data_IF_503741382980
#
_entry.id   IF_503741382980
#
_cell.length_a   1.000
_cell.length_b   1.000
_cell.length_c   1.000
_cell.angle_alpha   90.00
_cell.angle_beta   90.00
_cell.angle_gamma   90.00
#
_symmetry.space_group_name_H-M   'P 1'
#
loop_
_entity.id
_entity.type
_entity.pdbx_description
1 polymer ?
#
# COMPACT_ATOMS: atom_id res chain seq x y z
N UNK A 1 0.30 -6.19 -22.70
CA UNK A 1 0.12 -7.71 -22.01
C UNK A 1 -0.76 -7.99 -22.53
N UNK A 2 -2.00 -8.02 -21.99
CA UNK A 2 -3.99 -8.21 -22.85
C UNK A 2 -3.73 -8.46 -23.83
N UNK A 3 -3.58 -7.22 -24.87
CA UNK A 3 -4.00 -7.09 -26.28
C UNK A 3 -2.87 -8.65 -27.16
N UNK A 4 -1.98 -7.98 -26.34
CA UNK A 4 -0.79 -9.43 -27.04
C UNK A 4 -1.09 -10.71 -26.88
N UNK A 5 -1.73 -11.15 -25.69
CA UNK A 5 -2.29 -12.36 -25.67
C UNK A 5 -3.90 -12.67 -26.40
N UNK A 6 -4.13 -11.61 -26.58
CA UNK A 6 -5.98 -11.83 -26.81
C UNK A 6 -5.30 -11.44 -28.52
N UNK A 7 -4.61 -11.32 -29.09
CA UNK A 7 -4.18 -11.24 -30.56
C UNK A 7 -3.38 -12.37 -30.82
N UNK A 8 -2.81 -12.95 -30.22
CA UNK A 8 -2.27 -14.38 -30.56
C UNK A 8 -2.87 -15.21 -30.69
N UNK A 9 -4.06 -15.75 -29.90
CA UNK A 9 -5.15 -16.72 -29.64
C UNK A 9 -6.19 -16.06 -28.64
N UNK A 10 -7.21 -15.43 -29.14
CA UNK A 10 -8.78 -15.33 -29.10
C UNK A 10 -9.68 -16.54 -28.23
N UNK A 11 -8.67 -18.05 -28.32
CA UNK A 11 -9.51 -18.83 -27.80
C UNK A 11 -9.33 -18.54 -26.24
N UNK A 12 -8.06 -18.26 -25.93
CA UNK A 12 -7.79 -18.06 -24.75
C UNK A 12 -8.79 -17.16 -24.01
N UNK A 13 -9.35 -16.62 -24.43
CA UNK A 13 -10.53 -15.86 -23.76
C UNK A 13 -11.62 -16.14 -23.14
N UNK A 14 -11.64 -17.23 -23.77
CA UNK A 14 -13.27 -18.42 -23.67
C UNK A 14 -12.49 -19.50 -22.26
N UNK A 15 -11.07 -19.31 -21.74
CA UNK A 15 -10.89 -20.35 -20.98
C UNK A 15 -11.28 -19.61 -19.58
N UNK A 16 -11.07 -18.02 -19.74
CA UNK A 16 -11.15 -17.35 -18.39
C UNK A 16 -12.55 -17.50 -17.44
N UNK A 17 -12.29 -17.53 -16.42
CA UNK A 17 -13.38 -17.01 -15.52
C UNK A 17 -13.57 -16.23 -14.66
N UNK A 18 -12.13 -15.28 -14.86
CA UNK A 18 -12.94 -14.06 -14.19
C UNK A 18 -11.79 -12.93 -14.70
N UNK A 19 -11.85 -11.61 -14.05
CA UNK A 19 -10.56 -10.68 -14.38
C UNK A 19 -10.42 -9.86 -12.68
N UNK A 20 -9.10 -9.79 -12.95
CA UNK A 20 -7.99 -8.72 -11.80
C UNK A 20 -7.51 -7.89 -12.63
N UNK A 21 -7.81 -6.91 -11.70
CA UNK A 21 -6.78 -5.62 -11.52
C UNK A 21 -6.57 -5.36 -10.22
N UNK A 22 -5.39 -4.76 -9.97
CA UNK A 22 -4.60 -3.87 -9.04
C UNK A 22 -3.98 -2.68 -9.09
N UNK A 23 -4.37 -1.83 -9.08
CA UNK A 23 -4.35 -0.28 -9.66
C UNK A 23 -4.61 0.70 -8.35
N UNK A 24 -4.49 0.64 -7.65
CA UNK A 24 -5.87 1.43 -6.62
C UNK A 24 -4.85 1.64 -5.19
N UNK A 25 -3.02 1.36 -4.88
CA UNK A 25 -2.83 1.29 -3.71
C UNK A 25 -2.98 2.95 -3.42
N UNK A 26 -3.11 3.81 -1.90
CA UNK A 26 -3.25 4.75 -1.49
C UNK A 26 -4.69 5.67 -2.00
N UNK A 27 -5.55 4.99 -2.87
CA UNK A 27 -6.47 5.93 -3.40
C UNK A 27 -7.63 5.81 -2.76
N UNK A 28 -9.00 6.57 -3.22
CA UNK A 28 -10.02 6.75 -2.51
C UNK A 28 -11.06 5.82 -3.48
N UNK A 29 -12.12 5.95 -3.34
CA UNK A 29 -13.16 4.71 -3.90
C UNK A 29 -13.44 5.21 -5.60
N UNK A 30 -13.57 7.04 -5.24
CA UNK A 30 -13.47 7.59 -6.74
C UNK A 30 -12.71 7.28 -7.55
N UNK A 31 -11.56 6.85 -7.23
CA UNK A 31 -10.34 6.07 -8.53
C UNK A 31 -10.85 5.07 -8.57
N UNK A 32 -11.14 3.81 -7.64
CA UNK A 32 -12.24 2.77 -8.43
C UNK A 32 -13.20 2.82 -9.31
N UNK A 33 -14.16 4.03 -8.80
CA UNK A 33 -15.21 4.06 -9.91
C UNK A 33 -15.09 4.28 -11.13
N UNK A 34 -14.15 5.39 -11.25
CA UNK A 34 -12.97 5.86 -12.76
C UNK A 34 -12.57 4.49 -13.72
N UNK A 35 -11.64 3.68 -12.58
CA UNK A 35 -11.27 2.75 -13.15
C UNK A 35 -11.77 1.12 -13.46
N UNK A 36 -13.40 1.24 -13.10
CA UNK A 36 -14.27 0.44 -13.16
C UNK A 36 -15.17 0.72 -14.77
N UNK A 37 -15.16 2.41 -14.93
CA UNK A 37 -15.71 2.71 -16.09
C UNK A 37 -14.79 2.55 -17.45
N UNK A 38 -13.52 2.74 -17.27
CA UNK A 38 -12.38 2.01 -17.96
C UNK A 38 -11.90 0.95 -17.91
N UNK A 39 -12.65 -0.17 -16.96
CA UNK A 39 -12.42 -1.43 -17.42
C UNK A 39 -13.92 -1.97 -17.92
N UNK A 40 -15.04 -1.26 -18.11
CA UNK A 40 -16.36 -1.86 -18.98
C UNK A 40 -16.00 -1.07 -20.29
N UNK A 41 -14.98 -0.08 -20.35
CA UNK A 41 -15.15 0.55 -21.81
C UNK A 41 -14.29 -0.66 -22.69
N UNK A 42 -13.30 -1.07 -22.02
CA UNK A 42 -12.44 -2.18 -22.58
C UNK A 42 -12.58 -3.75 -22.26
N UNK A 43 -13.49 -4.17 -21.45
CA UNK A 43 -13.54 -5.29 -21.64
C UNK A 43 -15.43 -5.72 -21.16
N UNK A 44 -15.74 -4.44 -21.37
CA UNK A 44 -17.57 -4.86 -21.27
C UNK A 44 -18.12 -6.03 -22.10
N UNK A 45 -17.43 -6.49 -23.27
CA UNK A 45 -17.77 -7.39 -23.70
C UNK A 45 -17.43 -8.73 -23.68
N UNK A 46 -16.76 -9.22 -22.51
CA UNK A 46 -16.25 -10.12 -21.70
C UNK A 46 -16.67 -10.70 -20.92
N UNK A 47 -16.79 -9.23 -19.58
CA UNK A 47 -17.76 -9.27 -18.25
C UNK A 47 -18.76 -10.41 -18.10
N UNK A 48 -19.56 -10.71 -19.33
CA UNK A 48 -20.74 -11.07 -18.83
C UNK A 48 -20.24 -12.61 -19.17
N UNK A 49 -19.35 -13.37 -19.47
CA UNK A 49 -19.02 -14.67 -19.48
C UNK A 49 -17.88 -14.73 -18.27
N UNK A 50 -17.32 -13.75 -17.50
CA UNK A 50 -16.49 -13.69 -16.16
C UNK A 50 -18.03 -14.25 -15.39
N UNK A 51 -17.16 -15.66 -13.93
CA UNK A 51 -17.98 -15.63 -13.03
C UNK A 51 -17.41 -14.77 -11.75
N UNK A 52 -16.41 -13.79 -11.72
CA UNK A 52 -15.68 -13.46 -10.91
C UNK A 52 -14.56 -12.04 -11.17
N UNK A 53 -15.00 -10.61 -10.65
CA UNK A 53 -13.99 -9.72 -10.83
C UNK A 53 -13.51 -9.70 -9.72
N UNK A 54 -12.18 -9.27 -9.30
CA UNK A 54 -11.29 -9.19 -8.54
C UNK A 54 -10.95 -7.59 -8.38
N UNK A 55 -10.97 -6.65 -7.84
CA UNK A 55 -10.90 -5.37 -7.69
C UNK A 55 -9.56 -5.03 -7.32
N UNK A 56 -8.82 -6.16 -6.99
CA UNK A 56 -7.57 -6.05 -5.93
C UNK A 56 -7.24 -5.23 -4.44
N UNK A 57 -5.80 -4.76 -4.21
CA UNK A 57 -6.07 -4.17 -2.81
C UNK A 57 -5.78 -2.81 -3.21
N UNK A 58 -5.60 -2.14 -1.79
CA UNK A 58 -5.76 -0.47 -1.96
C UNK A 58 -6.71 0.06 -1.44
N UNK A 59 -8.14 -0.59 -1.16
CA UNK A 59 -9.15 -0.37 -0.15
C UNK A 59 -8.94 -0.08 1.03
N UNK A 60 -8.68 1.02 1.54
CA UNK A 60 -9.18 1.15 2.75
C UNK A 60 -10.17 1.44 3.88
N UNK A 61 -10.63 0.35 3.53
CA UNK A 61 -12.17 0.14 4.10
C UNK A 61 -12.17 0.25 5.27
N UNK A 62 -11.32 0.71 6.22
CA UNK A 62 -11.67 0.61 7.92
C UNK A 62 -10.79 2.07 8.27
N UNK A 63 -10.42 3.16 7.07
CA UNK A 63 -9.88 4.53 7.46
C UNK A 63 -11.55 5.70 7.92
N UNK A 64 -11.69 5.75 8.58
CA UNK A 64 -12.56 6.87 8.95
C UNK A 64 -13.14 7.72 8.04
N UNK A 65 -12.82 7.78 6.72
CA UNK A 65 -12.57 9.24 5.95
C UNK A 65 -13.19 8.06 4.40
N UNK A 66 -12.82 7.01 4.66
CA UNK A 66 -13.32 6.36 3.39
C UNK A 66 -14.87 6.49 2.83
N UNK A 67 -14.94 6.33 1.26
CA UNK A 67 -16.05 6.44 1.27
C UNK A 67 -17.16 5.03 0.58
N UNK A 68 -17.06 4.42 1.65
CA UNK A 68 -17.80 3.08 1.92
C UNK A 68 -18.97 3.21 0.79
N UNK A 69 -19.83 4.47 0.80
CA UNK A 69 -20.93 3.89 -0.09
C UNK A 69 -20.68 4.01 -1.74
N UNK A 70 -19.57 4.23 -1.71
CA UNK A 70 -18.88 4.63 -3.39
C UNK A 70 -18.65 2.85 -3.45
N UNK A 71 -18.04 2.71 -2.73
CA UNK A 71 -17.14 1.15 -2.77
C UNK A 71 -18.52 0.41 -3.34
N UNK A 72 -19.64 0.23 -2.00
CA UNK A 72 -20.74 -0.68 -2.40
C UNK A 72 -21.73 -0.61 -3.38
N UNK A 73 -21.71 0.57 -4.07
CA UNK A 73 -22.37 1.49 -5.41
C UNK A 73 -21.66 0.50 -6.70
N UNK A 74 -20.25 0.77 -6.42
CA UNK A 74 -19.31 -0.25 -7.69
C UNK A 74 -19.44 -1.54 -7.64
N UNK A 75 -19.05 -2.39 -6.32
CA UNK A 75 -19.52 -3.41 -6.61
C UNK A 75 -21.29 -4.09 -6.74
N UNK A 76 -21.92 -3.09 -6.17
CA UNK A 76 -23.55 -3.68 -7.11
C UNK A 76 -23.81 -3.35 -7.94
N UNK A 77 -22.73 -2.33 -8.50
CA UNK A 77 -23.30 -1.88 -10.20
C UNK A 77 -22.41 -3.58 -11.17
N UNK A 78 -20.84 -4.03 -10.57
CA UNK A 78 -20.75 -4.86 -11.56
C UNK A 78 -21.64 -5.84 -11.40
N UNK A 79 -22.28 -6.73 -9.68
CA UNK A 79 -22.81 -7.98 -9.67
C UNK A 79 -24.12 -7.53 -10.29
N UNK A 80 -24.89 -6.82 -10.36
CA UNK A 80 -25.93 -6.25 -10.77
C UNK A 80 -25.98 -6.54 -12.69
N UNK A 81 -24.90 -5.52 -13.39
CA UNK A 81 -24.60 -5.84 -14.49
C UNK A 81 -24.42 -6.94 -15.04
N UNK A 82 -23.55 -7.70 -14.23
CA UNK A 82 -22.59 -8.80 -15.71
C UNK A 82 -22.76 -10.27 -14.55
N UNK A 83 -23.81 -9.78 -13.03
CA UNK A 83 -24.02 -11.51 -12.54
C UNK A 83 -22.35 -11.69 -12.26
N UNK A 84 -21.33 -11.27 -11.94
CA UNK A 84 -20.26 -11.45 -11.61
C UNK A 84 -19.83 -11.57 -9.86
N UNK A 85 -19.46 -12.87 -9.21
CA UNK A 85 -18.82 -12.01 -7.57
C UNK A 85 -17.86 -11.35 -8.02
N UNK A 86 -17.56 -10.34 -6.44
CA UNK A 86 -16.85 -9.03 -6.50
C UNK A 86 -15.81 -9.96 -5.94
N UNK A 87 -14.49 -9.59 -5.72
CA UNK A 87 -13.38 -9.81 -4.70
C UNK A 87 -12.74 -8.28 -4.53
N UNK A 88 -12.49 -8.33 -3.21
CA UNK A 88 -11.27 -7.37 -2.61
C UNK A 88 -9.80 -7.19 -2.22
N UNK A 89 -9.08 -7.01 -2.24
CA UNK A 89 -7.65 -7.62 -1.66
C UNK A 89 -7.05 -6.54 -0.60
N UNK A 90 -7.95 -6.10 0.48
CA UNK A 90 -7.52 -5.31 1.18
C UNK A 90 -6.55 -5.32 2.23
N UNK A 91 -5.05 -5.54 1.91
CA UNK A 91 -4.12 -5.90 3.07
C UNK A 91 -4.18 -5.17 3.87
N UNK A 92 -3.76 -3.37 4.02
CA UNK A 92 -3.20 -2.39 5.13
C UNK A 92 -4.72 -2.24 5.83
N UNK A 93 -5.72 -2.49 5.18
CA UNK A 93 -7.02 -2.05 6.16
C UNK A 93 -7.24 -3.46 7.10
N UNK A 94 -6.67 -4.41 6.83
CA UNK A 94 -7.07 -5.39 8.46
C UNK A 94 -6.13 -4.52 9.38
N UNK A 95 -5.22 -4.24 9.18
CA UNK A 95 -4.14 -3.60 10.30
C UNK A 95 -3.92 -2.45 10.46
N UNK A 96 -4.67 -1.46 10.27
CA UNK A 96 -4.36 -0.35 10.21
C UNK A 96 -5.17 0.00 11.53
N UNK A 97 -4.17 0.57 12.41
CA UNK A 97 -4.27 0.98 13.83
C UNK A 97 -4.36 0.02 14.73
N UNK A 98 -4.15 -1.50 14.22
CA UNK A 98 -4.43 -2.60 15.09
C UNK A 98 -2.98 -2.70 16.28
N UNK A 99 -2.32 -2.47 16.37
CA UNK A 99 -0.94 -2.19 17.12
C UNK A 99 0.25 -1.11 16.96
N UNK A 100 1.29 -1.67 17.14
CA UNK A 100 2.24 -0.69 17.67
C UNK A 100 3.62 -1.67 17.41
N UNK A 101 4.33 -1.12 16.19
CA UNK A 101 5.87 -1.85 16.29
C UNK A 101 6.92 -1.44 17.30
N UNK A 102 7.35 -1.79 18.17
CA UNK A 102 8.21 -1.39 19.32
C UNK A 102 9.26 -1.82 19.01
N UNK A 103 10.70 -0.69 18.89
CA UNK A 103 11.95 -1.05 18.63
C UNK A 103 13.25 -0.33 19.49
N UNK A 104 13.89 -0.67 19.49
CA UNK A 104 15.29 -0.78 20.52
C UNK A 104 16.34 -0.45 19.85
N UNK A 105 16.51 1.05 20.59
CA UNK A 105 18.47 1.33 19.56
C UNK A 105 19.64 0.71 19.67
N UNK A 106 19.89 0.40 19.00
CA UNK A 106 21.25 -0.97 19.38
C UNK A 106 22.27 -0.03 19.35
N UNK A 107 22.77 1.07 18.64
CA UNK A 107 23.89 1.84 18.40
C UNK A 107 23.51 3.41 17.73
N UNK A 108 23.88 4.41 18.22
CA UNK A 108 23.76 5.56 17.70
C UNK A 108 25.50 5.98 17.59
N UNK A 109 25.40 6.86 15.74
CA UNK A 109 26.46 7.25 15.07
C UNK A 109 26.17 8.72 14.87
N UNK A 110 27.93 9.33 14.00
CA UNK A 110 27.86 10.49 13.77
C UNK A 110 28.38 9.80 12.65
N UNK A 111 27.69 10.30 11.25
CA UNK A 111 28.63 10.55 9.55
C UNK A 111 28.09 11.48 9.17
N UNK A 112 29.64 12.41 9.26
CA UNK A 112 29.21 13.86 9.14
C UNK A 112 28.65 14.51 9.72
N UNK A 113 27.72 15.68 9.09
CA UNK A 113 26.33 16.23 9.77
C UNK A 113 25.16 15.29 9.92
N UNK A 114 24.96 14.04 9.65
CA UNK A 114 23.73 13.35 10.02
C UNK A 114 23.72 12.43 11.16
N UNK A 115 23.05 12.75 12.59
CA UNK A 115 22.99 11.48 13.13
C UNK A 115 22.25 10.64 13.06
N UNK A 116 22.89 9.12 13.13
CA UNK A 116 22.16 7.88 13.03
C UNK A 116 22.05 7.39 14.72
N UNK A 117 20.51 6.51 14.09
CA UNK A 117 20.63 5.90 15.57
C UNK A 117 20.28 4.24 14.63
N UNK A 118 20.89 3.72 15.18
CA UNK A 118 20.63 1.90 14.45
C UNK A 118 19.97 0.97 15.32
N UNK A 119 18.97 0.34 14.94
CA UNK A 119 17.37 0.08 15.59
C UNK A 119 17.31 -1.47 15.48
N UNK A 120 17.06 -2.35 16.14
CA UNK A 120 16.63 -4.01 16.19
C UNK A 120 15.59 -4.04 14.80
N UNK A 121 14.70 -3.25 14.16
CA UNK A 121 14.51 -3.18 13.13
C UNK A 121 14.78 -3.26 11.77
N UNK A 122 14.36 -3.34 11.06
CA UNK A 122 14.85 -3.50 9.66
C UNK A 122 13.36 -3.12 8.48
N UNK A 123 13.86 -1.62 7.51
CA UNK A 123 12.77 -1.08 7.02
C UNK A 123 12.11 -2.70 5.62
N UNK A 124 13.40 -3.16 5.53
CA UNK A 124 13.14 -4.35 4.19
C UNK A 124 12.51 -5.59 4.80
N UNK A 125 12.92 -5.59 6.48
CA UNK A 125 11.90 -6.64 6.66
C UNK A 125 10.35 -6.46 7.63
N UNK A 126 10.49 -5.32 8.22
CA UNK A 126 9.44 -4.94 8.91
C UNK A 126 8.03 -3.94 8.57
N UNK A 127 9.20 -2.91 7.70
CA UNK A 127 8.03 -1.89 6.74
C UNK A 127 8.48 -1.95 5.51
N UNK A 128 8.62 -2.87 4.60
CA UNK A 128 9.13 -3.29 2.93
C UNK A 128 8.84 -1.94 2.13
N UNK A 129 7.34 -1.09 2.65
CA UNK A 129 6.61 -0.01 1.81
C UNK A 129 7.41 1.07 1.84
N UNK A 130 8.57 1.56 3.09
CA UNK A 130 8.74 2.58 3.10
C UNK A 130 10.14 2.73 1.99
N UNK A 131 10.66 1.63 1.69
CA UNK A 131 11.57 1.62 0.73
C UNK A 131 10.63 1.87 -1.12
N UNK A 132 9.92 0.79 -1.25
CA UNK A 132 9.14 0.77 -2.51
C UNK A 132 8.38 1.77 -3.03
N UNK A 133 7.65 2.20 -1.81
CA UNK A 133 6.91 3.65 -2.05
C UNK A 133 6.73 4.15 -1.00
N UNK A 134 8.33 5.15 -1.14
CA UNK A 134 9.06 6.21 -0.20
C UNK A 134 8.27 7.05 0.99
N UNK A 135 7.11 6.72 2.19
CA UNK A 135 6.81 7.62 2.96
C UNK A 135 7.89 7.44 4.53
N UNK A 136 7.60 8.34 5.25
CA UNK A 136 7.99 8.36 6.60
C UNK A 136 6.66 7.97 7.58
N UNK A 137 6.75 6.31 8.49
CA UNK A 137 6.03 5.49 8.84
C UNK A 137 5.57 6.87 10.23
N UNK A 138 4.32 6.93 10.74
CA UNK A 138 4.28 7.79 12.00
C UNK A 138 5.29 7.23 13.73
N UNK A 139 6.01 8.15 14.12
CA UNK A 139 6.26 7.37 14.81
C UNK A 139 6.21 8.30 16.43
N UNK A 140 5.75 7.48 17.29
CA UNK A 140 5.09 8.42 18.97
C UNK A 140 6.49 9.39 19.28
N UNK A 141 5.82 10.20 20.13
CA UNK A 141 6.69 11.39 20.14
C UNK A 141 7.59 12.09 19.35
N UNK A 142 8.10 11.61 18.01
CA UNK A 142 9.15 12.02 17.03
C UNK A 142 8.33 13.78 16.11
N UNK A 143 8.75 13.97 15.87
CA UNK A 143 8.33 15.30 15.21
C UNK A 143 8.97 15.29 13.51
N UNK A 144 8.69 16.01 12.72
CA UNK A 144 9.08 16.19 11.24
C UNK A 144 10.64 16.39 11.35
N UNK A 145 11.78 16.30 10.61
CA UNK A 145 13.10 16.45 10.58
C UNK A 145 13.32 18.39 11.21
N UNK A 146 13.44 18.20 11.64
CA UNK A 146 14.37 20.04 12.30
C UNK A 146 12.82 20.94 13.08
N UNK A 147 11.69 19.57 13.27
CA UNK A 147 11.49 19.92 14.14
C UNK A 147 11.00 20.63 15.99
N UNK A 148 11.95 19.51 15.81
CA UNK A 148 12.62 19.52 17.46
C UNK A 148 14.39 19.63 17.81
N UNK A 149 14.75 19.91 18.95
CA UNK A 149 15.88 19.93 19.07
C UNK A 149 17.26 18.79 18.35
N UNK A 150 16.55 17.84 18.44
CA UNK A 150 17.43 16.53 17.64
C UNK A 150 16.70 16.09 16.67
N UNK A 151 17.78 16.08 15.05
CA UNK A 151 17.05 15.15 14.30
C UNK A 151 17.97 13.81 14.12
N UNK A 152 17.43 12.94 13.63
CA UNK A 152 17.69 11.77 14.03
C UNK A 152 17.65 11.43 12.86
N UNK A 153 18.92 10.38 11.96
CA UNK A 153 17.96 9.32 10.72
C UNK A 153 18.09 7.85 11.71
N UNK A 154 17.02 7.44 11.17
CA UNK A 154 16.95 5.92 11.68
C UNK A 154 17.14 5.15 10.91
N UNK A 155 17.74 3.68 10.88
CA UNK A 155 17.83 2.52 9.99
C UNK A 155 18.25 1.04 10.64
N UNK A 156 18.20 0.33 9.56
CA UNK A 156 18.10 -0.86 10.09
C UNK A 156 19.45 -1.34 10.68
N UNK A 157 19.63 -2.80 10.91
CA UNK A 157 21.28 -2.94 11.13
C UNK A 157 21.50 -4.10 9.70
N UNK A 158 20.92 -3.99 8.43
CA UNK A 158 21.40 -4.75 7.54
C UNK A 158 22.20 -4.19 6.69
N UNK A 159 23.00 -4.99 5.38
CA UNK A 159 23.80 -4.51 4.96
C UNK A 159 23.10 -3.69 3.35
N UNK A 160 21.86 -3.57 3.73
CA UNK A 160 21.14 -2.92 2.70
C UNK A 160 21.39 -1.13 2.99
N UNK A 161 21.97 -0.65 1.73
CA UNK A 161 22.35 1.00 2.22
C UNK A 161 21.13 1.58 1.56
N UNK A 162 19.89 1.07 1.83
CA UNK A 162 18.55 1.71 1.45
C UNK A 162 17.68 1.31 3.22
N UNK A 163 18.25 0.39 3.72
CA UNK A 163 17.58 -0.18 5.04
C UNK A 163 17.82 1.20 6.22
N UNK A 164 16.55 2.27 5.63
CA UNK A 164 16.13 3.78 6.73
C UNK A 164 14.87 3.48 6.44
N UNK A 165 14.80 4.03 7.53
CA UNK A 165 12.95 4.03 8.25
C UNK A 165 12.27 5.58 7.63
N UNK A 166 13.42 6.64 7.98
CA UNK A 166 13.30 8.26 7.89
C UNK A 166 14.49 8.41 8.71
N UNK A 167 14.08 10.24 8.67
CA UNK A 167 14.54 11.23 9.31
C UNK A 167 13.54 11.33 10.28
N UNK A 168 14.07 11.97 11.60
CA UNK A 168 12.55 11.96 12.56
C UNK A 168 13.33 12.96 13.32
N UNK A 169 12.61 14.39 14.34
CA UNK A 169 13.24 14.73 15.62
C UNK A 169 13.04 14.53 16.63
N UNK A 170 13.29 14.96 17.62
CA UNK A 170 13.51 14.97 19.10
C UNK A 170 13.52 16.02 20.20
N UNK A 171 12.57 15.74 21.45
CA UNK A 171 13.36 17.01 22.20
C UNK A 171 14.71 15.99 23.01
N UNK A 172 15.01 15.21 23.16
CA UNK A 172 16.91 15.21 22.95
C UNK A 172 17.42 13.86 22.34
N UNK A 173 18.82 13.55 22.36
CA UNK A 173 19.66 12.71 21.62
C UNK A 173 18.96 11.34 21.87
N UNK A 174 18.58 10.48 20.98
CA UNK A 174 18.47 9.15 21.41
C UNK A 174 19.68 8.27 22.19
N UNK A 175 19.18 7.48 22.93
CA UNK A 175 20.24 7.02 23.63
C UNK A 175 20.17 5.18 23.32
N UNK A 176 21.36 4.09 23.34
CA UNK A 176 20.89 2.89 23.55
C UNK A 176 20.03 2.09 24.78
N UNK A 177 19.57 1.57 24.02
CA UNK A 177 18.44 0.75 25.00
C UNK A 177 17.13 1.60 25.09
#
# INVERSE_FOLDING_TARGET
QWDAAAEKDPALLYLLDGLHFHTLCEQDADALAATLDAVEARFGDLLPQMQWLNFGGGHHITRPDYDLPTLERCITRMQQTYGVQVYLEPGEAWALNAGYLVTTVLDTLQNGETSLAILDMSAACHTPDVIEMPYRPPLLDAGEPGEKACTIRLGGPTCLAGDVVGDYSFAAPLAEG
#
